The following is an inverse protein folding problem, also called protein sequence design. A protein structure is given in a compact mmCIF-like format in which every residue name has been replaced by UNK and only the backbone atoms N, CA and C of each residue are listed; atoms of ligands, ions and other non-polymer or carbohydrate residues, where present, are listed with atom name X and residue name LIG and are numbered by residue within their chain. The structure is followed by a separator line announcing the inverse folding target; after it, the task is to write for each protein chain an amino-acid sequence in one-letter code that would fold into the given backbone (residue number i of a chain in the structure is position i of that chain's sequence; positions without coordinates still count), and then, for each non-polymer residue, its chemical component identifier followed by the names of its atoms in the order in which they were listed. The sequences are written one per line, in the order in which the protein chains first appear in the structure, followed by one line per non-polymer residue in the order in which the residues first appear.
data_IF_426385568114
#
_entry.id   IF_426385568114
#
_cell.length_a   1.000
_cell.length_b   1.000
_cell.length_c   1.000
_cell.angle_alpha   90.00
_cell.angle_beta   90.00
_cell.angle_gamma   90.00
#
_symmetry.space_group_name_H-M   'P 1'
#
loop_
_entity.id
_entity.type
_entity.pdbx_description
1 polymer ?
#
# COMPACT_ATOMS: atom_id res chain seq x y z
N UNK A 1 12.67 0.62 -6.94
CA UNK A 1 11.66 0.34 -6.37
C UNK A 1 10.58 1.34 -5.17
N UNK A 2 11.61 0.50 -4.10
CA UNK A 2 11.10 1.29 -2.97
C UNK A 2 10.88 2.81 -2.87
N UNK A 3 11.93 3.21 -3.62
CA UNK A 3 12.28 4.46 -3.37
C UNK A 3 11.75 5.74 -4.19
N UNK A 4 10.82 4.94 -5.20
CA UNK A 4 10.22 5.45 -6.35
C UNK A 4 8.76 5.21 -6.11
N UNK A 5 8.48 4.55 -5.16
CA UNK A 5 6.86 4.52 -4.01
C UNK A 5 7.24 5.60 -3.20
N UNK A 6 8.32 5.56 -2.01
CA UNK A 6 8.46 6.30 -0.80
C UNK A 6 8.27 7.62 -1.68
N UNK A 7 8.70 8.31 -2.76
CA UNK A 7 8.23 9.69 -2.60
C UNK A 7 6.99 9.69 -3.92
N UNK A 8 6.35 8.26 -4.17
CA UNK A 8 4.69 8.87 -4.51
C UNK A 8 3.67 8.74 -3.06
N UNK A 9 4.35 8.14 -2.23
CA UNK A 9 3.19 7.81 -0.93
C UNK A 9 3.48 9.23 -0.70
N UNK A 10 4.54 10.01 -0.13
CA UNK A 10 5.13 11.14 0.49
C UNK A 10 4.03 12.10 -0.37
N UNK A 11 4.00 11.87 -1.55
CA UNK A 11 3.24 13.34 -2.61
C UNK A 11 1.97 13.35 -2.05
N UNK A 12 0.96 11.70 -2.03
CA UNK A 12 -0.20 11.63 -1.46
C UNK A 12 -0.44 12.28 -0.13
N UNK A 13 0.70 11.87 1.06
CA UNK A 13 0.26 12.23 2.27
C UNK A 13 0.76 13.65 2.46
N UNK A 14 0.80 14.15 1.63
CA UNK A 14 1.07 15.71 1.65
C UNK A 14 2.97 15.86 2.13
N UNK A 15 3.60 15.07 2.76
CA UNK A 15 4.63 14.90 3.66
C UNK A 15 5.74 15.86 2.81
N UNK A 16 5.85 16.38 3.31
CA UNK A 16 7.63 17.13 3.09
C UNK A 16 9.26 16.88 3.94
N UNK A 17 8.63 16.72 5.35
CA UNK A 17 9.69 16.58 6.00
C UNK A 17 10.12 14.95 5.99
N UNK A 18 11.40 14.09 6.21
CA UNK A 18 11.69 13.04 5.81
C UNK A 18 11.84 11.65 7.88
N UNK A 19 11.01 12.37 8.44
CA UNK A 19 11.36 11.70 9.68
C UNK A 19 10.18 10.46 9.48
N UNK A 20 9.57 10.35 9.26
CA UNK A 20 9.16 9.11 9.03
C UNK A 20 9.46 8.14 7.50
N UNK A 21 10.66 8.49 6.75
CA UNK A 21 11.12 7.89 5.72
C UNK A 21 11.09 6.06 6.18
N UNK A 22 11.94 5.86 7.19
CA UNK A 22 11.97 4.80 7.32
C UNK A 22 11.14 3.56 7.36
N UNK A 23 9.81 4.30 8.50
CA UNK A 23 8.76 3.67 9.02
C UNK A 23 7.94 3.15 7.95
N UNK A 24 7.62 4.36 6.53
CA UNK A 24 7.14 4.34 5.59
C UNK A 24 7.65 3.38 4.47
N UNK A 25 9.56 3.17 4.71
CA UNK A 25 9.81 1.90 3.52
C UNK A 25 9.51 0.50 4.28
N UNK A 26 9.09 0.86 5.43
CA UNK A 26 8.43 -1.04 6.31
C UNK A 26 7.27 -0.93 5.75
N UNK A 27 6.27 0.10 6.09
CA UNK A 27 4.88 0.12 5.11
C UNK A 27 5.05 -0.30 3.72
N UNK A 28 5.55 0.19 2.92
CA UNK A 28 5.77 -0.01 1.61
C UNK A 28 6.12 -1.40 1.45
N UNK A 29 7.23 -2.35 2.33
CA UNK A 29 7.75 -3.39 1.45
C UNK A 29 6.43 -4.26 2.66
N UNK A 30 5.71 -4.05 3.52
CA UNK A 30 4.56 -4.91 3.69
C UNK A 30 3.85 -4.91 2.99
N UNK A 31 3.33 -3.80 2.22
CA UNK A 31 2.53 -3.92 1.30
C UNK A 31 2.62 -4.55 -0.19
N UNK A 32 4.17 -4.52 -0.35
CA UNK A 32 4.38 -5.08 -1.91
C UNK A 32 4.11 -6.93 -1.18
N UNK A 33 4.47 -7.42 -0.44
CA UNK A 33 4.28 -8.67 0.02
C UNK A 33 2.57 -9.08 0.26
N UNK A 34 2.40 -8.34 1.06
CA UNK A 34 0.50 -8.14 0.16
C UNK A 34 0.07 -8.81 -0.56
N UNK A 35 0.68 -7.60 -1.63
CA UNK A 35 0.54 -7.43 -3.24
C UNK A 35 0.33 -8.94 -3.61
N UNK A 36 1.74 -9.23 -3.51
CA UNK A 36 1.89 -10.25 -4.24
C UNK A 36 1.85 -11.45 -3.69
N UNK A 37 1.33 -11.72 -2.31
CA UNK A 37 0.66 -12.77 -2.30
C UNK A 37 -1.01 -12.67 -2.09
N UNK A 38 -1.18 -11.68 -2.34
CA UNK A 38 -3.18 -11.78 -3.05
C UNK A 38 -2.93 -11.97 -4.43
N UNK A 39 -1.84 -11.39 -5.53
CA UNK A 39 -2.10 -12.12 -6.24
C UNK A 39 -1.42 -12.91 -7.02
N UNK A 40 -1.15 -13.97 -6.30
CA UNK A 40 -0.35 -15.47 -6.18
C UNK A 40 0.70 -15.82 -7.12
N UNK A 41 1.35 -14.05 -7.17
CA UNK A 41 2.84 -14.54 -7.12
C UNK A 41 3.80 -14.81 -6.15
N UNK A 42 5.18 -15.26 -6.39
CA UNK A 42 5.79 -15.11 -5.71
C UNK A 42 6.56 -14.01 -4.87
N UNK A 43 6.93 -14.67 -3.66
CA UNK A 43 7.88 -13.22 -2.68
C UNK A 43 8.81 -12.64 -3.91
N UNK A 44 8.71 -11.49 -3.78
CA UNK A 44 10.31 -10.91 -3.96
C UNK A 44 10.06 -10.72 -5.74
N UNK A 45 9.14 -11.16 -6.65
CA UNK A 45 8.51 -11.12 -7.90
C UNK A 45 8.72 -9.10 -8.31
N UNK A 46 8.32 -8.21 -7.37
CA UNK A 46 8.25 -6.60 -7.47
C UNK A 46 9.93 -6.27 -7.42
N UNK A 47 10.91 -7.18 -6.95
CA UNK A 47 11.91 -6.73 -7.01
C UNK A 47 12.55 -6.85 -8.71
N UNK A 48 12.46 -7.77 -9.23
CA UNK A 48 12.66 -7.82 -10.76
C UNK A 48 11.75 -7.90 -11.51
N UNK A 49 10.46 -7.20 -11.49
CA UNK A 49 8.93 -7.18 -12.44
C UNK A 49 9.01 -5.95 -12.16
N UNK A 50 8.23 -5.05 -13.15
CA UNK A 50 7.91 -3.67 -12.70
C UNK A 50 6.24 -4.12 -12.54
N UNK A 51 5.65 -3.37 -11.94
CA UNK A 51 4.11 -3.37 -11.25
C UNK A 51 3.63 -2.45 -12.35
N UNK A 52 2.24 -2.95 -12.37
CA UNK A 52 1.31 -2.35 -13.42
C UNK A 52 0.71 -0.66 -12.22
N UNK A 53 0.44 -0.15 -12.95
CA UNK A 53 -0.23 1.27 -12.34
C UNK A 53 -1.42 1.06 -11.29
N UNK A 54 -2.27 0.03 -11.39
CA UNK A 54 -3.13 -0.38 -10.80
C UNK A 54 -2.60 -1.07 -9.30
N UNK A 55 -1.38 -1.86 -9.64
CA UNK A 55 -0.83 -2.61 -8.63
C UNK A 55 -0.09 -1.10 -7.68
N UNK A 56 0.37 -0.59 -8.28
CA UNK A 56 1.33 0.67 -7.91
C UNK A 56 0.42 1.36 -6.91
N UNK A 57 -1.13 1.71 -7.71
CA UNK A 57 -2.46 2.53 -7.12
C UNK A 57 -2.62 1.96 -5.77
N UNK A 58 -2.70 0.25 -5.54
CA UNK A 58 -3.44 -0.16 -4.24
C UNK A 58 -2.15 -0.32 -3.55
N UNK A 59 -0.77 -0.24 -3.75
CA UNK A 59 0.90 0.15 -2.74
C UNK A 59 0.43 1.01 -2.25
N UNK A 60 0.22 2.32 -2.82
CA UNK A 60 -0.28 3.59 -2.05
C UNK A 60 -1.24 3.95 -1.70
N UNK A 61 -2.39 3.35 -1.89
CA UNK A 61 -3.53 3.59 -0.44
C UNK A 61 -3.24 2.84 0.39
N UNK A 62 -2.55 1.76 0.19
CA UNK A 62 -2.33 0.54 1.29
C UNK A 62 -1.38 1.06 2.19
N UNK A 63 -0.45 1.92 1.87
CA UNK A 63 0.65 2.50 2.64
C UNK A 63 0.26 3.46 3.25
N UNK A 64 -0.53 4.62 2.72
CA UNK A 64 -1.26 5.81 3.17
C UNK A 64 -2.29 5.62 4.45
N UNK A 65 -3.05 4.31 4.11
CA UNK A 65 -4.17 3.40 5.23
C UNK A 65 -3.20 3.55 6.25
N UNK A 66 -1.87 2.54 6.44
CA UNK A 66 -1.18 1.86 7.36
C UNK A 66 -0.78 3.31 8.28
N UNK A 67 -0.20 4.59 7.51
CA UNK A 67 0.61 5.73 7.90
C UNK A 67 -0.79 6.17 8.90
N UNK A 68 -1.81 6.39 8.26
CA UNK A 68 -2.65 7.11 9.16
C UNK A 68 -3.18 7.02 9.83
N UNK A 69 -3.48 5.37 10.23
CA UNK A 69 -3.81 4.41 11.37
C UNK A 69 -2.95 4.09 12.21
N UNK A 70 -1.22 4.23 12.16
CA UNK A 70 -0.76 3.76 12.86
C UNK A 70 -0.79 4.43 14.42
N UNK A 71 -1.62 5.15 14.50
CA UNK A 71 -1.80 5.95 16.48
C UNK A 71 -2.44 6.09 16.49
N UNK A 72 -3.41 5.99 17.56
CA UNK A 72 -4.73 6.13 17.96
C UNK A 72 -5.18 8.03 17.77
N UNK A 73 -4.29 8.59 17.27
CA UNK A 73 -4.84 9.81 16.76
C UNK A 73 -5.20 10.45 15.82
N UNK A 74 -4.42 10.01 14.73
CA UNK A 74 -5.06 9.98 13.36
C UNK A 74 -5.57 8.58 13.00
N UNK A 75 -5.41 7.13 13.63
CA UNK A 75 -6.70 6.33 13.42
C UNK A 75 -7.18 6.12 14.10
N UNK A 76 -8.09 7.30 14.49
CA UNK A 76 -9.47 7.83 15.30
C UNK A 76 -10.53 7.77 14.06
N UNK A 77 -10.06 8.36 13.04
CA UNK A 77 -10.83 8.73 11.89
C UNK A 77 -11.14 7.09 11.41
N UNK A 78 -10.34 6.39 11.00
CA UNK A 78 -10.63 4.63 10.75
C UNK A 78 -11.17 4.32 12.36
N UNK A 79 -10.48 3.98 12.86
CA UNK A 79 -11.07 3.41 13.81
C UNK A 79 -12.75 3.59 14.47
N UNK A 80 -12.99 4.79 14.16
CA UNK A 80 -14.43 5.41 14.51
C UNK A 80 -15.41 5.04 13.18
N UNK A 81 -14.68 4.95 12.62
CA UNK A 81 -15.37 4.89 10.79
C UNK A 81 -15.01 3.44 10.00
N UNK A 82 -15.25 2.15 10.70
CA UNK A 82 -15.56 1.28 9.66
C UNK A 82 -15.45 0.92 8.58
N UNK A 83 -16.10 2.03 8.20
CA UNK A 83 -16.92 1.98 6.83
C UNK A 83 -15.76 2.38 5.70
N UNK A 84 -15.07 3.57 6.27
CA UNK A 84 -13.87 4.58 5.29
C UNK A 84 -13.07 3.08 5.61
N UNK A 85 -12.44 2.18 6.51
CA UNK A 85 -11.43 1.64 6.69
C UNK A 85 -11.78 0.47 5.64
N UNK A 86 -13.29 -0.22 5.65
CA UNK A 86 -13.45 -1.39 4.47
C UNK A 86 -13.18 -1.13 3.02
N UNK A 87 -13.30 0.36 3.23
CA UNK A 87 -13.71 0.84 1.69
C UNK A 87 -12.19 0.73 0.94
N UNK A 88 -11.71 1.48 1.87
CA UNK A 88 -10.01 1.06 1.48
C UNK A 88 -9.73 -0.25 1.05
N UNK A 89 -9.99 -1.12 1.96
CA UNK A 89 -9.58 -2.58 1.61
C UNK A 89 -9.80 -3.40 0.35
N UNK A 90 -11.65 -2.80 0.79
CA UNK A 90 -12.33 -3.33 -0.89
C UNK A 90 -11.49 -3.07 -2.07
N UNK A 91 -11.27 -1.62 -1.91
CA UNK A 91 -10.51 -1.14 -3.14
C UNK A 91 -9.32 -1.46 -3.42
N UNK A 92 -8.41 -1.81 -2.40
CA UNK A 92 -7.26 -2.17 -3.04
C UNK A 92 -7.59 -3.28 -3.12
N UNK A 93 -7.85 -4.81 -2.81
CA UNK A 93 -8.40 -5.58 -3.18
C UNK A 93 -8.34 -5.62 -4.52
N UNK A 94 -9.72 -4.57 -4.73
CA UNK A 94 -9.86 -4.94 -6.59
C UNK A 94 -8.72 -4.32 -7.17
N UNK A 95 -8.07 -3.68 -7.07
CA UNK A 95 -7.21 -3.02 -8.26
C UNK A 95 -6.04 -4.35 -8.30
N UNK A 96 -5.81 -4.71 -7.09
CA UNK A 96 -4.76 -6.25 -7.19
C UNK A 96 -5.47 -6.90 -8.09
N UNK A 97 -6.65 -7.06 -7.80
CA UNK A 97 -6.95 -8.31 -8.66
C UNK A 97 -6.59 -8.03 -10.24
N UNK A 98 -6.96 -6.65 -10.53
CA UNK A 98 -6.97 -6.69 -12.03
C UNK A 98 -5.70 -7.36 -12.29
N UNK A 99 -4.29 -7.79 -11.71
CA UNK A 99 -3.12 -8.32 -12.24
C UNK A 99 -2.87 -9.51 -11.77
N UNK A 100 -3.64 -10.09 -10.79
CA UNK A 100 -3.98 -11.07 -10.41
C UNK A 100 -3.84 -12.48 -10.74
N UNK A 101 -2.81 -13.60 -10.89
CA UNK A 101 -1.99 -14.53 -12.17
C UNK A 101 -3.41 -15.99 -11.55
N UNK A 102 -4.29 -15.72 -12.66
CA UNK A 102 -5.45 -16.57 -12.89
C UNK A 102 -4.84 -17.72 -13.02
N UNK A 103 -3.62 -18.69 -13.39
CA UNK A 103 -3.27 -19.72 -14.15
C UNK A 103 -3.14 -20.59 -13.02
N UNK A 104 -3.62 -19.95 -11.71
CA UNK A 104 -2.83 -20.80 -9.92
C UNK A 104 -3.94 -22.07 -9.69
#
# INVERSE_FOLDING_TARGET
MIEELLIKVKQNLILEHSVDDELLKQFIAAAISYAESYQHIEEGYYENNEMSETTRQAIIMLVSHFYESRDGSTGGFFADNVNASTQVWNTVNMLLRLNRDWKV
#
